data_IF_396564560438
#
_entry.id   IF_396564560438
#
_cell.length_a   1.000
_cell.length_b   1.000
_cell.length_c   1.000
_cell.angle_alpha   90.00
_cell.angle_beta   90.00
_cell.angle_gamma   90.00
#
_symmetry.space_group_name_H-M   'P 1'
#
loop_
_entity.id
_entity.type
_entity.pdbx_description
1 polymer ?
#
# COMPACT_ATOMS: atom_id res chain seq x y z
N UNK A 1 41.62 -20.32 -20.95
CA UNK A 1 41.83 -21.12 -19.52
C UNK A 1 42.50 -20.88 -18.60
N UNK A 2 42.00 -20.23 -17.42
CA UNK A 2 40.53 -20.63 -16.86
C UNK A 2 40.77 -19.47 -15.30
N UNK A 3 39.48 -18.00 -15.41
CA UNK A 3 39.47 -17.46 -14.50
C UNK A 3 38.14 -17.47 -14.22
N UNK A 4 37.83 -18.35 -13.38
CA UNK A 4 36.66 -18.43 -12.80
C UNK A 4 36.56 -18.91 -11.59
N UNK A 5 36.73 -18.73 -10.47
CA UNK A 5 36.40 -18.54 -8.88
C UNK A 5 36.70 -17.50 -8.07
N UNK A 6 35.89 -16.41 -7.89
CA UNK A 6 35.75 -15.38 -7.02
C UNK A 6 34.26 -15.00 -7.11
N UNK A 7 33.19 -15.70 -7.16
CA UNK A 7 32.40 -15.12 -6.62
C UNK A 7 31.60 -15.37 -5.52
N UNK A 8 31.96 -14.60 -4.19
CA UNK A 8 32.36 -15.41 -2.67
C UNK A 8 30.60 -14.65 -2.64
N UNK A 9 29.97 -15.23 -2.24
CA UNK A 9 28.25 -15.27 -1.05
C UNK A 9 28.66 -14.18 -0.49
N UNK A 10 28.57 -12.74 -0.48
CA UNK A 10 28.60 -11.31 0.51
C UNK A 10 27.06 -11.86 1.66
N UNK A 11 27.25 -12.56 2.72
CA UNK A 11 26.08 -12.85 3.38
C UNK A 11 26.52 -11.60 4.16
N UNK A 12 25.33 -10.76 4.78
CA UNK A 12 25.42 -9.77 5.54
C UNK A 12 25.59 -9.84 7.09
N UNK A 13 26.74 -9.24 7.72
CA UNK A 13 27.37 -8.80 9.06
C UNK A 13 26.33 -9.19 10.32
N UNK A 14 24.98 -9.26 9.79
CA UNK A 14 23.94 -9.25 10.67
C UNK A 14 23.19 -10.65 10.78
N UNK A 15 23.18 -11.31 9.34
CA UNK A 15 22.84 -12.52 9.04
C UNK A 15 24.12 -13.93 9.81
N UNK A 16 25.20 -13.29 9.68
CA UNK A 16 26.70 -14.34 10.39
C UNK A 16 26.19 -13.99 11.47
N UNK A 17 26.14 -12.65 12.56
CA UNK A 17 25.57 -12.70 13.89
C UNK A 17 24.51 -13.58 14.14
N UNK A 18 24.01 -13.84 13.24
CA UNK A 18 22.46 -15.27 13.68
C UNK A 18 22.85 -16.20 14.23
N UNK A 19 24.08 -16.53 12.56
CA UNK A 19 24.87 -17.96 12.71
C UNK A 19 25.63 -18.37 14.20
N UNK A 20 26.33 -17.18 14.69
CA UNK A 20 27.02 -17.26 16.00
C UNK A 20 26.36 -18.08 17.03
N UNK A 21 25.29 -17.37 17.19
CA UNK A 21 24.10 -17.49 17.89
C UNK A 21 23.17 -18.76 18.11
N UNK A 22 23.35 -19.66 16.85
CA UNK A 22 22.66 -20.29 16.80
C UNK A 22 22.89 -21.66 18.34
N UNK A 23 21.82 -22.17 18.13
CA UNK A 23 21.75 -23.20 19.33
C UNK A 23 22.91 -23.43 19.23
N UNK A 24 23.66 -24.28 20.17
CA UNK A 24 25.09 -24.92 19.85
C UNK A 24 24.59 -26.89 20.17
N UNK A 25 23.41 -27.11 20.73
CA UNK A 25 22.81 -28.56 21.01
C UNK A 25 21.99 -28.89 19.61
N UNK A 26 21.40 -27.96 18.79
CA UNK A 26 21.22 -27.99 16.92
C UNK A 26 22.13 -28.29 16.57
N UNK A 27 23.31 -27.16 16.00
CA UNK A 27 24.38 -27.34 15.36
C UNK A 27 25.32 -28.68 16.02
N UNK A 28 25.19 -29.30 17.09
CA UNK A 28 25.39 -30.75 17.51
C UNK A 28 25.16 -32.29 16.62
N UNK A 29 24.01 -32.05 16.83
CA UNK A 29 22.73 -32.70 15.85
C UNK A 29 23.24 -32.66 14.73
N UNK A 30 23.54 -31.54 13.82
CA UNK A 30 23.35 -31.59 12.45
C UNK A 30 24.82 -32.16 11.98
N UNK A 31 25.71 -31.58 13.42
CA UNK A 31 27.45 -32.69 13.04
C UNK A 31 27.51 -33.74 13.29
N UNK A 32 26.47 -34.46 14.25
CA UNK A 32 26.02 -35.63 14.41
C UNK A 32 27.19 -35.76 16.14
N UNK A 33 26.88 -34.84 16.38
CA UNK A 33 28.08 -35.04 17.54
C UNK A 33 27.62 -34.79 18.89
N UNK A 34 27.36 -35.90 20.08
CA UNK A 34 27.12 -36.40 20.94
C UNK A 34 27.97 -36.08 22.60
N UNK A 35 28.71 -35.46 22.27
CA UNK A 35 29.87 -34.87 22.98
C UNK A 35 29.17 -33.70 24.30
N UNK A 36 29.75 -33.37 25.23
CA UNK A 36 29.44 -32.37 25.84
C UNK A 36 30.00 -30.57 25.56
N UNK A 37 29.16 -30.29 25.46
CA UNK A 37 29.19 -28.71 24.48
C UNK A 37 29.90 -27.53 25.42
N UNK A 38 31.17 -27.24 24.18
CA UNK A 38 32.36 -26.27 24.62
C UNK A 38 32.41 -25.55 24.18
N UNK A 39 31.75 -25.09 22.87
CA UNK A 39 31.75 -24.09 22.11
C UNK A 39 31.36 -22.27 22.73
N UNK A 40 31.47 -21.47 22.38
CA UNK A 40 30.93 -20.73 22.48
C UNK A 40 29.69 -19.68 21.53
N UNK A 41 30.05 -20.90 19.86
CA UNK A 41 29.16 -19.90 18.69
C UNK A 41 28.97 -21.10 18.27
N UNK A 42 28.08 -20.81 17.37
CA UNK A 42 27.55 -22.41 16.38
C UNK A 42 29.11 -22.30 15.24
N UNK A 43 29.33 -21.27 14.64
CA UNK A 43 30.24 -21.14 13.68
C UNK A 43 32.01 -22.00 14.31
N UNK A 44 31.94 -21.69 14.96
CA UNK A 44 33.36 -22.09 16.19
C UNK A 44 33.36 -23.91 15.89
N UNK A 45 31.94 -24.45 16.26
CA UNK A 45 31.71 -25.85 16.46
C UNK A 45 31.88 -26.55 15.12
N UNK A 46 31.68 -25.85 14.22
CA UNK A 46 31.58 -26.18 12.72
C UNK A 46 32.79 -26.22 12.61
N UNK A 47 33.36 -25.54 12.20
CA UNK A 47 35.13 -25.00 12.08
C UNK A 47 35.72 -26.17 12.57
N UNK A 48 35.49 -26.05 13.83
CA UNK A 48 36.18 -27.16 14.64
C UNK A 48 35.64 -29.16 14.24
N UNK A 49 34.48 -29.16 14.53
CA UNK A 49 34.55 -30.69 14.56
C UNK A 49 34.37 -31.04 12.74
N UNK A 50 34.13 -29.78 11.66
CA UNK A 50 34.39 -30.72 10.54
C UNK A 50 35.88 -30.12 9.84
N UNK A 51 36.79 -29.65 10.47
CA UNK A 51 37.63 -29.45 9.93
C UNK A 51 38.30 -27.86 8.91
N UNK A 52 36.88 -27.58 8.90
CA UNK A 52 37.05 -26.52 7.76
C UNK A 52 37.42 -25.20 7.75
N UNK A 53 37.55 -24.00 7.08
CA UNK A 53 37.76 -22.75 7.26
C UNK A 53 36.12 -21.57 7.51
N UNK A 54 36.32 -20.47 8.48
CA UNK A 54 35.13 -19.99 8.75
C UNK A 54 34.07 -20.11 7.31
N UNK A 55 34.46 -19.50 6.34
CA UNK A 55 33.53 -19.57 5.12
C UNK A 55 32.73 -20.58 4.80
N UNK A 56 33.35 -21.95 4.92
CA UNK A 56 32.84 -23.28 5.16
C UNK A 56 31.94 -23.01 5.89
N UNK A 57 32.22 -23.37 7.02
CA UNK A 57 31.28 -23.21 8.29
C UNK A 57 29.88 -22.04 8.34
N UNK A 58 29.98 -20.77 8.07
CA UNK A 58 28.66 -20.07 7.57
C UNK A 58 28.13 -20.48 6.36
N UNK A 59 28.51 -20.75 5.25
CA UNK A 59 27.65 -21.78 4.21
C UNK A 59 27.46 -22.51 5.01
N UNK A 60 27.32 -23.51 5.43
CA UNK A 60 26.90 -24.97 6.21
C UNK A 60 25.90 -24.56 6.69
N UNK A 61 26.15 -23.60 8.00
CA UNK A 61 25.21 -22.93 8.92
C UNK A 61 23.57 -22.06 7.92
N UNK A 62 24.54 -21.66 6.55
CA UNK A 62 23.45 -21.01 6.02
C UNK A 62 22.44 -21.95 5.14
N UNK A 63 23.27 -23.06 4.44
CA UNK A 63 22.54 -23.89 3.63
C UNK A 63 21.15 -24.78 4.98
N UNK A 64 22.18 -25.21 5.91
CA UNK A 64 21.28 -26.10 6.95
C UNK A 64 20.33 -26.12 7.69
N UNK A 65 20.55 -24.35 8.23
CA UNK A 65 19.98 -23.87 9.03
C UNK A 65 18.78 -22.99 8.31
N UNK A 66 18.85 -22.22 6.93
CA UNK A 66 17.82 -21.48 6.44
C UNK A 66 17.56 -21.62 5.00
N UNK A 67 17.94 -22.72 4.89
CA UNK A 67 17.56 -23.20 3.39
C UNK A 67 17.91 -22.73 2.33
N UNK A 68 19.63 -22.54 1.67
CA UNK A 68 19.99 -22.48 0.06
C UNK A 68 18.93 -23.15 -0.70
N UNK A 69 18.35 -22.06 -1.51
CA UNK A 69 17.83 -21.99 -2.95
C UNK A 69 18.47 -23.08 -3.88
N UNK A 70 18.03 -24.24 -4.15
CA UNK A 70 18.78 -24.71 -5.63
C UNK A 70 19.68 -26.12 -4.90
N UNK A 71 19.09 -27.57 -5.30
CA UNK A 71 20.03 -28.76 -5.86
C UNK A 71 19.19 -29.87 -4.98
N UNK A 72 18.50 -30.56 -5.45
CA UNK A 72 18.17 -32.14 -4.84
C UNK A 72 19.04 -32.76 -4.26
N UNK A 73 18.69 -32.84 -3.19
CA UNK A 73 18.95 -33.53 -1.97
C UNK A 73 17.53 -34.24 -1.26
N UNK A 74 17.86 -35.29 -1.42
CA UNK A 74 16.97 -36.32 -0.50
C UNK A 74 17.36 -36.34 1.13
N UNK A 75 16.88 -35.60 1.69
CA UNK A 75 17.16 -35.73 3.49
C UNK A 75 16.30 -34.75 4.03
N UNK A 76 15.39 -34.90 5.10
CA UNK A 76 14.51 -34.07 5.20
C UNK A 76 15.11 -32.89 6.24
N UNK A 77 15.17 -31.77 5.54
CA UNK A 77 15.21 -30.26 6.65
C UNK A 77 14.34 -30.47 7.59
N UNK A 78 15.39 -29.97 8.94
CA UNK A 78 14.54 -29.84 10.06
C UNK A 78 14.46 -28.90 9.91
N UNK A 79 13.20 -27.70 9.44
CA UNK A 79 12.61 -26.87 9.99
C UNK A 79 12.54 -26.61 11.25
N UNK A 80 12.82 -25.57 11.80
CA UNK A 80 13.28 -25.55 13.55
C UNK A 80 11.56 -25.75 13.77
N UNK A 81 10.68 -26.59 14.17
CA UNK A 81 9.64 -26.53 14.84
C UNK A 81 9.21 -25.29 15.96
N UNK A 82 7.97 -24.71 14.91
CA UNK A 82 7.62 -23.50 15.23
C UNK A 82 7.53 -23.23 17.07
N UNK A 83 7.62 -22.45 17.85
CA UNK A 83 7.71 -22.04 19.01
C UNK A 83 6.16 -21.85 19.25
N UNK A 84 5.24 -22.62 20.47
CA UNK A 84 3.90 -22.59 20.80
C UNK A 84 2.94 -21.17 20.49
N UNK A 85 4.42 -20.19 20.59
CA UNK A 85 3.84 -18.64 20.24
C UNK A 85 3.91 -18.61 18.77
N UNK A 86 5.13 -18.89 17.81
CA UNK A 86 4.61 -19.23 16.61
C UNK A 86 3.86 -19.75 15.67
N UNK A 87 3.58 -21.03 16.40
CA UNK A 87 2.02 -21.19 16.05
C UNK A 87 0.63 -20.84 16.38
N UNK A 88 0.67 -20.03 17.24
CA UNK A 88 -0.48 -19.32 17.44
C UNK A 88 -0.46 -17.94 16.79
N UNK A 89 0.65 -17.24 16.08
CA UNK A 89 0.94 -16.35 14.95
C UNK A 89 0.35 -16.85 13.90
N UNK A 90 1.07 -18.03 13.58
CA UNK A 90 0.69 -18.85 12.27
C UNK A 90 -0.61 -19.13 12.02
N UNK A 91 -1.25 -20.04 13.19
CA UNK A 91 -2.62 -20.38 13.18
C UNK A 91 -4.04 -18.86 12.75
N UNK A 92 -3.73 -17.79 13.98
CA UNK A 92 -3.94 -16.36 13.18
C UNK A 92 -3.78 -15.55 12.32
N UNK A 93 -2.74 -15.77 11.57
CA UNK A 93 -2.67 -15.26 10.66
C UNK A 93 -3.12 -15.70 9.26
N UNK A 94 -3.11 -16.97 9.45
CA UNK A 94 -3.80 -18.14 8.38
C UNK A 94 -5.18 -17.76 8.56
N UNK A 95 -6.21 -17.65 9.81
CA UNK A 95 -7.69 -17.23 9.47
C UNK A 95 -7.88 -15.95 8.95
N UNK A 96 -6.72 -15.11 8.72
CA UNK A 96 -7.15 -13.83 8.30
C UNK A 96 -6.58 -13.96 6.82
N UNK A 97 -5.92 -14.67 6.22
CA UNK A 97 -5.67 -14.79 5.26
C UNK A 97 -7.02 -15.35 4.42
N UNK A 98 -7.26 -16.49 4.64
CA UNK A 98 -8.16 -17.73 4.63
C UNK A 98 -9.52 -16.51 4.45
N UNK A 99 -9.90 -15.57 5.16
CA UNK A 99 -10.87 -14.54 5.69
C UNK A 99 -10.46 -13.44 4.67
N UNK A 100 -10.13 -12.78 3.87
CA UNK A 100 -9.52 -11.91 2.89
C UNK A 100 -9.75 -12.93 1.66
N UNK A 101 -9.24 -14.05 1.50
CA UNK A 101 -9.28 -14.97 0.20
C UNK A 101 -9.27 -14.53 -0.96
N UNK A 102 -7.50 -13.68 -0.86
CA UNK A 102 -6.93 -12.71 -2.02
C UNK A 102 -6.37 -13.80 -2.55
N UNK A 103 -5.87 -13.70 -4.15
CA UNK A 103 -5.28 -14.64 -4.63
C UNK A 103 -3.23 -14.22 -4.67
N UNK A 104 -3.30 -12.86 -3.86
CA UNK A 104 -1.94 -12.74 -4.04
C UNK A 104 -1.49 -11.26 -3.19
N UNK A 105 -0.15 -11.24 -1.99
CA UNK A 105 -0.48 -10.22 -0.86
C UNK A 105 0.61 -9.55 -1.11
N UNK A 106 1.31 -8.32 -0.78
CA UNK A 106 2.45 -7.85 -0.57
C UNK A 106 2.90 -7.51 0.81
N UNK A 107 3.68 -7.98 1.24
CA UNK A 107 4.07 -7.69 2.39
C UNK A 107 4.73 -6.53 3.19
N UNK A 108 4.37 -5.75 3.88
CA UNK A 108 5.40 -4.63 4.26
C UNK A 108 5.09 -4.36 5.97
N UNK A 109 6.60 -3.75 5.97
CA UNK A 109 6.94 -4.05 7.79
C UNK A 109 7.40 -2.78 8.11
N UNK A 110 7.52 -2.02 8.91
CA UNK A 110 7.97 -0.66 9.07
C UNK A 110 8.61 -0.84 10.54
N UNK A 111 9.86 0.03 10.47
CA UNK A 111 10.44 -0.02 11.88
C UNK A 111 9.84 0.64 12.50
N UNK A 112 9.68 0.34 14.03
CA UNK A 112 9.01 1.52 15.15
C UNK A 112 9.59 2.94 15.13
N UNK A 113 10.88 3.22 14.98
CA UNK A 113 11.59 4.38 15.50
C UNK A 113 12.09 5.25 14.23
N UNK A 114 12.45 4.89 13.15
CA UNK A 114 13.30 5.15 11.69
C UNK A 114 11.72 4.82 10.71
N UNK A 115 11.53 5.46 9.89
CA UNK A 115 10.43 5.85 8.45
C UNK A 115 11.04 4.40 7.65
N UNK A 116 12.18 3.93 7.80
CA UNK A 116 12.79 2.79 7.04
C UNK A 116 11.57 1.97 6.62
N UNK A 117 10.72 1.42 5.90
CA UNK A 117 10.24 0.39 5.40
C UNK A 117 11.02 -0.69 4.59
N UNK A 118 11.06 -1.86 5.15
CA UNK A 118 11.51 -2.92 5.05
C UNK A 118 10.54 -3.47 4.54
N UNK A 119 10.32 -3.71 2.65
CA UNK A 119 9.64 -4.56 1.95
C UNK A 119 10.40 -5.63 1.76
N UNK A 120 9.59 -6.66 2.54
CA UNK A 120 10.27 -7.92 1.88
C UNK A 120 10.25 -8.38 0.59
N UNK A 121 11.55 -9.27 0.10
CA UNK A 121 11.78 -9.26 -1.33
C UNK A 121 12.51 -8.29 -2.00
N UNK A 122 12.37 -7.21 -1.80
CA UNK A 122 13.12 -5.76 -2.19
C UNK A 122 15.17 -5.81 -1.81
N UNK A 123 15.47 -6.12 -2.87
CA UNK A 123 17.03 -6.17 -3.01
C UNK A 123 17.48 -4.85 -3.09
N UNK A 124 18.58 -3.76 -3.21
CA UNK A 124 18.51 -2.60 -3.13
C UNK A 124 18.43 -2.37 -4.42
N UNK A 125 18.66 -3.28 -5.81
CA UNK A 125 18.40 -2.95 -7.20
C UNK A 125 17.07 -3.24 -7.75
N UNK A 126 16.47 -3.70 -7.16
CA UNK A 126 15.23 -4.12 -8.07
C UNK A 126 13.84 -3.57 -8.28
N UNK A 127 13.47 -3.10 -9.16
CA UNK A 127 12.17 -2.20 -9.39
C UNK A 127 10.93 -3.10 -9.71
N UNK A 128 11.09 -4.00 -9.27
CA UNK A 128 9.08 -4.78 -9.87
C UNK A 128 8.99 -5.53 -8.11
N UNK A 129 7.93 -5.09 -8.54
CA UNK A 129 6.83 -5.43 -6.86
C UNK A 129 6.58 -7.34 -6.27
N UNK A 130 7.18 -7.42 -5.19
CA UNK A 130 7.43 -8.80 -4.86
C UNK A 130 5.54 -8.78 -4.41
N UNK A 131 5.49 -10.41 -4.54
CA UNK A 131 4.14 -10.69 -3.89
C UNK A 131 4.17 -12.17 -3.77
N UNK A 132 3.40 -12.52 -2.65
CA UNK A 132 3.48 -13.25 -1.47
C UNK A 132 1.72 -14.32 -1.97
N UNK A 133 2.21 -15.37 -1.90
CA UNK A 133 0.74 -16.30 -1.66
C UNK A 133 0.14 -16.61 -0.30
N UNK A 134 -0.69 -16.89 0.17
CA UNK A 134 -1.13 -17.18 1.32
C UNK A 134 -0.45 -18.41 2.02
N UNK A 135 0.44 -19.51 1.25
CA UNK A 135 1.50 -20.25 1.80
C UNK A 135 2.77 -19.96 2.15
N UNK A 136 3.37 -19.35 1.11
CA UNK A 136 4.39 -18.28 1.28
C UNK A 136 4.64 -17.41 2.36
N UNK A 137 3.27 -16.57 2.74
CA UNK A 137 3.56 -15.87 3.64
C UNK A 137 3.61 -16.90 4.85
N UNK A 138 2.87 -17.78 5.49
CA UNK A 138 3.03 -19.09 6.33
C UNK A 138 4.09 -19.39 6.09
N UNK A 139 4.38 -19.62 5.07
CA UNK A 139 6.23 -20.09 5.43
C UNK A 139 6.99 -18.74 6.46
N UNK A 140 6.97 -18.17 5.78
CA UNK A 140 7.85 -16.50 6.55
C UNK A 140 7.60 -16.57 7.75
N UNK A 141 6.58 -17.03 8.60
CA UNK A 141 6.00 -16.68 9.72
C UNK A 141 7.15 -16.60 11.04
N UNK A 142 8.49 -17.19 10.42
CA UNK A 142 9.24 -17.00 11.59
C UNK A 142 9.86 -15.88 11.53
N UNK A 143 10.37 -15.96 10.39
CA UNK A 143 11.26 -15.11 9.91
C UNK A 143 10.52 -13.26 10.30
N UNK A 144 8.92 -13.38 10.33
CA UNK A 144 8.14 -12.13 10.23
C UNK A 144 7.94 -11.81 11.65
N UNK A 145 7.79 -13.06 12.13
CA UNK A 145 7.60 -12.85 13.81
C UNK A 145 8.72 -12.71 14.32
N UNK A 146 10.20 -12.85 14.11
CA UNK A 146 11.37 -12.49 14.67
C UNK A 146 11.57 -10.96 13.86
N UNK A 147 11.11 -10.44 13.08
CA UNK A 147 11.24 -9.03 12.64
C UNK A 147 10.50 -8.27 13.95
N UNK A 148 9.09 -8.37 13.86
CA UNK A 148 8.12 -7.88 14.85
C UNK A 148 8.39 -8.02 16.17
N UNK A 149 8.63 -8.88 16.73
CA UNK A 149 9.22 -9.02 18.17
C UNK A 149 10.34 -8.52 18.52
N UNK A 150 11.61 -9.01 18.28
CA UNK A 150 12.60 -8.74 18.05
C UNK A 150 13.32 -7.67 17.50
N UNK A 151 12.69 -7.28 16.46
CA UNK A 151 13.25 -5.94 16.01
C UNK A 151 12.51 -4.94 15.53
N UNK A 152 11.16 -4.83 16.75
CA UNK A 152 10.50 -3.75 16.51
C UNK A 152 9.41 -3.38 15.34
N UNK A 153 9.33 -4.39 14.12
CA UNK A 153 8.83 -4.12 13.13
C UNK A 153 6.93 -4.05 13.41
N UNK A 154 6.17 -3.27 12.70
CA UNK A 154 5.46 -3.29 12.49
C UNK A 154 5.01 -4.71 11.26
N UNK A 155 4.10 -5.28 11.37
CA UNK A 155 3.64 -5.80 9.98
C UNK A 155 2.33 -5.59 9.38
N UNK A 156 2.08 -5.83 7.72
CA UNK A 156 1.03 -5.27 7.46
C UNK A 156 1.22 -6.15 5.92
N UNK A 157 -0.12 -6.39 5.56
CA UNK A 157 -0.53 -7.21 4.27
C UNK A 157 -1.37 -5.91 3.60
N UNK A 158 -1.17 -5.95 1.99
CA UNK A 158 -2.09 -5.60 1.11
C UNK A 158 -2.56 -6.14 0.09
N UNK A 159 -3.72 -7.41 0.47
CA UNK A 159 -4.31 -7.96 -0.64
C UNK A 159 -4.78 -7.65 -1.79
N UNK A 160 -4.26 -8.46 -2.94
CA UNK A 160 -4.68 -8.12 -4.47
C UNK A 160 -5.63 -9.12 -4.92
N UNK A 161 -6.64 -9.09 -5.26
CA UNK A 161 -7.37 -10.23 -6.16
C UNK A 161 -7.45 -9.65 -7.72
N UNK A 162 -7.99 -11.07 -8.63
CA UNK A 162 -8.16 -10.34 -9.63
C UNK A 162 -9.47 -10.37 -9.53
N UNK A 163 -10.48 -11.09 -8.36
CA UNK A 163 -11.93 -10.94 -8.41
C UNK A 163 -12.85 -9.70 -7.86
N UNK A 164 -11.56 -10.16 -6.33
CA UNK A 164 -12.39 -8.69 -5.35
C UNK A 164 -11.80 -7.30 -5.51
N UNK A 165 -12.68 -6.47 -4.80
CA UNK A 165 -12.00 -4.95 -4.30
C UNK A 165 -12.13 -5.11 -2.92
N UNK A 166 -11.23 -4.97 -2.39
CA UNK A 166 -11.19 -4.59 -0.61
C UNK A 166 -11.44 -3.33 -0.12
N UNK A 167 -11.88 -2.65 0.84
CA UNK A 167 -11.78 -1.87 1.29
C UNK A 167 -11.49 -1.88 3.12
N UNK A 168 -10.39 -1.03 3.21
CA UNK A 168 -10.17 -0.71 4.37
C UNK A 168 -10.94 0.34 5.67
N UNK A 169 -11.82 0.03 6.49
CA UNK A 169 -11.80 0.99 6.85
C UNK A 169 -11.14 1.18 8.13
N UNK A 170 -9.89 2.46 8.78
CA UNK A 170 -9.35 2.52 9.64
C UNK A 170 -9.42 2.75 11.31
N UNK A 171 -8.81 2.39 11.76
CA UNK A 171 -9.30 3.43 13.38
C UNK A 171 -10.86 3.57 13.56
N UNK A 172 -11.57 2.27 13.34
CA UNK A 172 -13.23 2.57 14.26
C UNK A 172 -13.05 2.69 15.48
N UNK A 173 -13.78 3.38 15.94
CA UNK A 173 -14.20 3.18 17.13
C UNK A 173 -15.66 2.71 17.66
N UNK A 174 -15.85 2.65 18.93
CA UNK A 174 -16.93 1.76 18.94
C UNK A 174 -18.19 2.38 18.90
N UNK A 175 -18.57 3.56 18.66
CA UNK A 175 -19.50 4.38 18.17
C UNK A 175 -19.64 4.14 16.79
N UNK A 176 -18.34 4.03 15.98
CA UNK A 176 -18.28 4.18 14.57
C UNK A 176 -19.25 2.42 14.06
N UNK A 177 -18.30 1.47 15.11
CA UNK A 177 -18.69 -0.03 14.86
C UNK A 177 -20.60 -0.14 15.23
N UNK A 178 -20.90 -0.05 16.48
CA UNK A 178 -22.05 0.42 16.54
C UNK A 178 -23.06 0.74 15.30
N UNK A 179 -22.55 2.47 15.20
CA UNK A 179 -23.29 3.28 13.54
C UNK A 179 -23.13 1.83 12.28
N UNK A 180 -22.15 1.29 11.94
CA UNK A 180 -21.81 0.40 10.77
C UNK A 180 -22.66 -0.70 11.11
N UNK A 181 -22.39 -1.21 12.06
CA UNK A 181 -23.37 -2.89 12.49
C UNK A 181 -24.77 -2.53 12.08
N UNK A 182 -25.68 -1.51 13.01
CA UNK A 182 -26.76 -0.65 12.59
C UNK A 182 -27.56 -0.59 11.55
N UNK A 183 -26.23 0.00 10.52
CA UNK A 183 -26.45 0.18 9.23
C UNK A 183 -26.29 -1.18 7.81
N UNK A 184 -26.43 -2.16 8.57
CA UNK A 184 -26.58 -3.35 7.69
C UNK A 184 -25.06 -3.73 7.59
N UNK A 185 -24.22 -3.05 7.65
CA UNK A 185 -22.78 -3.98 7.66
C UNK A 185 -22.04 -4.93 8.09
N UNK A 186 -22.10 -6.09 7.17
CA UNK A 186 -21.29 -7.34 7.46
C UNK A 186 -20.02 -7.59 6.90
N UNK A 187 -18.99 -7.01 7.77
CA UNK A 187 -17.61 -6.90 6.97
C UNK A 187 -16.71 -8.51 6.86
N UNK A 188 -15.48 -8.31 5.71
CA UNK A 188 -15.02 -9.45 5.70
C UNK A 188 -13.68 -10.04 6.93
N UNK A 189 -13.55 -8.87 7.24
CA UNK A 189 -12.81 -8.68 8.81
C UNK A 189 -13.44 -7.99 9.39
N UNK A 190 -13.45 -8.30 11.36
CA UNK A 190 -13.33 -7.34 11.66
C UNK A 190 -12.09 -7.53 12.46
N UNK A 191 -10.99 -6.80 13.30
CA UNK A 191 -9.59 -6.87 13.82
C UNK A 191 -9.45 -6.11 14.90
N UNK A 192 -8.67 -6.12 15.84
CA UNK A 192 -8.66 -5.47 16.56
C UNK A 192 -6.98 -5.05 16.23
N UNK A 193 -6.70 -3.74 16.67
CA UNK A 193 -5.54 -3.03 16.05
C UNK A 193 -4.59 -2.54 17.68
N UNK A 194 -5.55 -2.20 18.33
CA UNK A 194 -4.85 -1.91 19.73
C UNK A 194 -5.86 -1.82 20.67
N UNK A 195 -6.08 -1.10 21.88
CA UNK A 195 -6.52 -1.44 23.25
C UNK A 195 -8.53 -1.00 23.09
N UNK A 196 -8.32 -0.49 22.27
CA UNK A 196 -9.71 0.40 21.75
C UNK A 196 -10.17 1.26 20.34
N UNK A 197 -8.94 0.35 19.44
CA UNK A 197 -9.48 0.57 18.35
C UNK A 197 -9.63 -0.58 17.06
N UNK A 198 -10.39 -0.70 16.28
CA UNK A 198 -9.87 -2.26 15.24
C UNK A 198 -10.09 -1.15 13.87
N UNK A 199 -9.54 -2.33 13.12
CA UNK A 199 -9.56 -2.12 11.43
C UNK A 199 -10.62 -3.05 10.79
N UNK A 200 -11.52 -2.38 9.88
CA UNK A 200 -12.54 -3.36 9.31
C UNK A 200 -12.28 -3.23 7.75
N UNK A 201 -12.69 -4.83 7.44
CA UNK A 201 -12.44 -4.64 5.91
C UNK A 201 -13.53 -5.44 5.32
N UNK A 202 -13.98 -4.33 3.85
CA UNK A 202 -15.26 -5.07 3.18
C UNK A 202 -14.65 -5.35 2.14
N UNK A 203 -15.40 -6.10 1.53
CA UNK A 203 -15.16 -6.86 0.04
C UNK A 203 -16.39 -7.15 -0.81
N UNK A 204 -15.88 -6.35 -2.04
CA UNK A 204 -17.13 -6.65 -3.11
C UNK A 204 -16.43 -7.14 -4.26
N UNK A 205 -17.38 -7.61 -5.39
CA UNK A 205 -16.63 -8.28 -6.46
C UNK A 205 -16.21 -7.13 -7.34
N UNK A 206 -15.30 -6.89 -8.19
CA UNK A 206 -15.02 -6.32 -9.14
C UNK A 206 -16.23 -5.67 -10.39
N UNK A 207 -16.34 -4.71 -10.88
CA UNK A 207 -17.10 -4.05 -11.52
C UNK A 207 -16.97 -4.67 -13.11
N UNK A 208 -17.48 -4.36 -13.72
CA UNK A 208 -17.71 -4.70 -15.53
C UNK A 208 -16.79 -3.08 -15.85
N UNK A 209 -16.66 -2.30 -15.35
CA UNK A 209 -16.24 -0.82 -15.27
C UNK A 209 -14.63 -1.30 -16.19
N UNK A 210 -14.04 -0.62 -17.27
CA UNK A 210 -13.07 -0.38 -17.06
C UNK A 210 -12.21 0.03 -16.03
N UNK A 211 -10.81 -0.48 -16.17
CA UNK A 211 -9.64 -0.07 -14.79
C UNK A 211 -9.75 1.33 -14.42
N UNK A 212 -9.12 1.79 -15.01
CA UNK A 212 -9.57 3.86 -14.75
C UNK A 212 -10.75 4.11 -14.11
N UNK A 213 -11.92 3.79 -14.11
CA UNK A 213 -13.27 4.24 -13.87
C UNK A 213 -13.56 3.66 -12.39
N UNK A 214 -13.20 2.18 -12.32
CA UNK A 214 -13.06 1.05 -11.45
C UNK A 214 -12.46 1.94 -9.99
N UNK A 215 -11.21 1.78 -10.54
CA UNK A 215 -9.72 2.72 -9.68
C UNK A 215 -10.44 3.88 -8.64
N UNK A 216 -11.21 4.90 -9.67
CA UNK A 216 -11.77 5.87 -9.45
C UNK A 216 -12.79 5.84 -8.37
N UNK A 217 -13.52 5.21 -8.73
CA UNK A 217 -15.01 4.68 -8.00
C UNK A 217 -14.52 3.98 -6.38
N UNK A 218 -13.50 3.32 -6.75
CA UNK A 218 -13.17 2.62 -5.68
C UNK A 218 -12.63 3.32 -4.84
N UNK A 219 -11.28 4.28 -5.13
CA UNK A 219 -10.81 5.00 -4.09
C UNK A 219 -11.77 6.71 -3.74
N UNK A 220 -12.77 6.73 -4.20
CA UNK A 220 -14.15 7.60 -3.77
C UNK A 220 -14.53 6.79 -2.75
N UNK A 221 -15.00 5.85 -3.06
CA UNK A 221 -15.66 4.73 -1.96
C UNK A 221 -14.95 4.97 -0.37
N UNK A 222 -13.67 4.42 -0.85
CA UNK A 222 -12.81 3.90 0.44
C UNK A 222 -12.77 5.53 1.45
N UNK A 223 -12.39 6.79 0.35
CA UNK A 223 -12.42 8.02 1.21
C UNK A 223 -13.90 8.39 1.73
N UNK A 224 -14.74 8.12 1.47
CA UNK A 224 -16.15 7.93 1.72
C UNK A 224 -16.72 7.50 3.10
N UNK A 225 -16.18 5.91 2.58
CA UNK A 225 -16.27 5.07 4.43
C UNK A 225 -15.34 5.60 5.20
N UNK A 226 -14.41 5.79 5.25
CA UNK A 226 -13.34 6.75 6.19
C UNK A 226 -13.83 7.49 6.47
N UNK A 227 -14.21 8.95 6.15
CA UNK A 227 -14.86 10.04 6.82
C UNK A 227 -16.24 9.61 7.20
N UNK A 228 -17.11 8.27 6.84
CA UNK A 228 -18.02 8.39 8.09
C UNK A 228 -17.89 7.39 9.06
N UNK A 229 -16.72 6.65 9.34
CA UNK A 229 -17.07 5.40 10.20
C UNK A 229 -15.40 5.26 10.44
N UNK A 230 -14.10 5.93 9.80
CA UNK A 230 -12.32 5.47 10.13
C UNK A 230 -11.93 6.81 10.31
N UNK A 231 -11.03 6.46 10.21
CA UNK A 231 -9.77 7.84 9.72
C UNK A 231 -10.11 8.56 8.49
N UNK A 232 -10.53 9.47 8.50
CA UNK A 232 -10.67 10.55 7.50
C UNK A 232 -9.36 11.32 6.80
N UNK A 233 -8.35 10.80 7.69
CA UNK A 233 -6.94 11.01 6.98
C UNK A 233 -6.75 10.22 5.58
N UNK A 234 -7.28 9.22 5.28
CA UNK A 234 -6.59 8.36 4.53
C UNK A 234 -7.60 7.94 3.51
N UNK A 235 -7.23 8.16 2.07
CA UNK A 235 -7.62 8.15 0.88
C UNK A 235 -7.31 7.61 -0.29
N UNK A 236 -6.06 6.12 -0.17
CA UNK A 236 -6.01 5.37 -1.13
C UNK A 236 -6.62 3.77 -1.33
N UNK A 237 -7.48 3.66 -1.86
CA UNK A 237 -8.23 2.23 -1.61
C UNK A 237 -6.77 1.00 -1.72
N UNK A 238 -5.62 0.99 -2.09
CA UNK A 238 -5.39 0.09 -2.21
C UNK A 238 -3.94 0.51 -0.52
N UNK A 239 -4.47 0.10 0.08
CA UNK A 239 -3.92 0.29 2.02
C UNK A 239 -3.63 -0.58 2.59
N UNK A 240 -2.59 -0.91 3.04
CA UNK A 240 -2.05 -1.92 3.87
C UNK A 240 -2.95 -2.29 5.15
N UNK A 241 -3.12 -3.20 5.66
CA UNK A 241 -3.69 -3.98 6.74
C UNK A 241 -3.32 -4.50 7.70
N UNK A 242 -3.78 -4.16 8.92
CA UNK A 242 -2.41 -4.81 9.79
C UNK A 242 -2.44 -5.94 10.10
N UNK A 243 -1.16 -6.90 10.09
CA UNK A 243 -1.12 -8.81 10.00
C UNK A 243 -1.83 -9.29 11.11
N UNK A 244 -2.54 -10.24 11.53
CA UNK A 244 -2.80 -10.50 12.61
C UNK A 244 -2.17 -11.51 13.40
N UNK A 245 -2.31 -11.42 14.66
CA UNK A 245 -0.99 -12.05 15.48
C UNK A 245 0.02 -11.61 15.54
N UNK A 246 0.59 -10.65 14.85
CA UNK A 246 1.66 -9.46 15.57
C UNK A 246 1.42 -8.67 16.05
N UNK A 247 2.37 -7.90 16.76
CA UNK A 247 2.15 -6.83 17.55
C UNK A 247 2.18 -5.79 16.63
N UNK A 248 1.43 -4.51 17.88
CA UNK A 248 1.44 -3.25 17.15
C UNK A 248 2.16 -2.25 17.86
N UNK A 249 3.73 -2.40 17.02
CA UNK A 249 4.66 -1.57 17.74
C UNK A 249 4.87 -0.30 17.92
N UNK A 250 3.67 0.35 17.37
CA UNK A 250 3.75 1.95 17.65
C UNK A 250 4.43 2.66 18.89
N UNK A 251 5.63 3.13 19.19
CA UNK A 251 5.54 4.12 20.81
C UNK A 251 4.37 4.37 21.49
N UNK A 252 3.18 4.81 21.10
CA UNK A 252 2.24 5.72 21.70
C UNK A 252 1.41 3.81 22.40
N UNK A 253 1.27 2.80 21.97
CA UNK A 253 1.08 1.97 22.67
C UNK A 253 1.78 0.78 23.52
N UNK A 254 2.77 1.37 24.07
CA UNK A 254 3.67 0.54 25.21
C UNK A 254 2.93 0.72 25.78
N UNK A 255 3.20 -0.12 27.05
CA UNK A 255 2.65 0.22 28.52
C UNK A 255 4.26 0.57 29.50
N UNK A 256 4.01 0.91 30.51
CA UNK A 256 4.79 1.58 31.51
C UNK A 256 5.32 -0.61 32.19
N UNK A 257 4.79 -1.78 31.01
CA UNK A 257 6.12 -2.66 31.27
C UNK A 257 6.26 -3.58 30.29
N UNK A 258 6.51 -2.40 29.25
CA UNK A 258 7.14 -2.43 27.74
C UNK A 258 6.28 -3.24 26.92
N UNK A 259 4.72 -3.71 27.12
CA UNK A 259 4.21 -4.57 26.66
C UNK A 259 3.39 -3.68 25.41
N UNK A 260 3.06 -4.46 24.26
CA UNK A 260 2.24 -3.59 22.85
C UNK A 260 1.16 -4.53 23.23
N UNK A 261 -0.27 -4.10 22.43
CA UNK A 261 -1.14 -4.74 21.93
C UNK A 261 -0.80 -5.89 20.76
N UNK A 262 -1.24 -6.92 20.77
CA UNK A 262 -1.36 -7.88 19.92
C UNK A 262 -2.84 -7.66 18.84
N UNK A 263 -2.76 -8.01 17.20
CA UNK A 263 -3.53 -7.80 16.43
C UNK A 263 -3.95 -8.87 16.47
N UNK A 264 -5.27 -8.71 16.96
CA UNK A 264 -6.37 -9.61 17.10
C UNK A 264 -7.39 -9.79 15.88
N UNK A 265 -7.74 -10.93 15.16
CA UNK A 265 -8.83 -11.26 14.29
C UNK A 265 -9.97 -11.41 15.48
N UNK A 266 -11.02 -10.78 15.45
CA UNK A 266 -12.52 -10.90 16.10
C UNK A 266 -13.42 -11.59 15.32
N UNK A 267 -13.61 -11.06 14.48
CA UNK A 267 -14.44 -12.13 13.28
C UNK A 267 -13.97 -11.82 11.90
N UNK A 268 -13.85 -13.19 11.40
CA UNK A 268 -13.31 -13.88 9.69
C UNK A 268 -14.52 -13.96 9.13
N UNK A 269 -14.89 -13.47 8.03
CA UNK A 269 -15.79 -14.25 7.54
C UNK A 269 -15.90 -14.94 5.68
N UNK A 270 -15.38 -15.94 5.50
CA UNK A 270 -14.11 -16.18 3.94
C UNK A 270 -15.59 -16.16 3.23
N UNK A 271 -15.50 -15.80 1.84
CA UNK A 271 -16.49 -15.44 0.97
C UNK A 271 -17.37 -14.91 1.51
N UNK A 272 -17.79 -13.80 2.73
CA UNK A 272 -18.88 -13.13 2.17
C UNK A 272 -18.64 -12.07 1.65
N UNK A 273 -20.41 -11.17 1.12
CA UNK A 273 -20.17 -10.47 0.20
C UNK A 273 -21.15 -9.36 0.77
N UNK A 274 -21.16 -8.20 1.50
CA UNK A 274 -21.69 -7.77 2.19
C UNK A 274 -22.96 -6.98 1.06
N UNK A 275 -23.87 -6.81 0.90
CA UNK A 275 -24.70 -6.79 0.43
C UNK A 275 -25.06 -5.22 0.70
N UNK A 276 -24.80 -4.42 2.12
CA UNK A 276 -24.92 -3.07 2.33
C UNK A 276 -23.93 -2.22 1.43
N UNK A 277 -22.75 -3.20 1.69
CA UNK A 277 -21.52 -2.81 0.86
C UNK A 277 -21.77 -2.13 -0.66
N UNK A 278 -22.41 -3.75 -1.20
CA UNK A 278 -22.97 -3.25 -2.89
C UNK A 278 -23.59 -2.59 -2.78
N UNK A 279 -24.58 -2.31 -2.23
CA UNK A 279 -25.69 -0.89 -2.43
C UNK A 279 -25.16 0.54 -1.56
N UNK A 280 -23.81 0.52 -1.09
CA UNK A 280 -23.29 1.47 -0.69
C UNK A 280 -22.10 1.98 -1.79
N UNK A 281 -21.44 1.40 -2.88
CA UNK A 281 -20.61 1.11 -3.79
C UNK A 281 -22.10 1.82 -5.28
N UNK A 282 -22.92 1.57 -5.08
CA UNK A 282 -23.99 1.97 -6.00
C UNK A 282 -24.46 3.52 -5.75
N UNK A 283 -24.78 3.35 -4.39
CA UNK A 283 -25.04 4.99 -3.92
C UNK A 283 -23.64 5.96 -4.55
N UNK A 284 -22.35 5.68 -3.96
CA UNK A 284 -21.01 6.34 -4.31
C UNK A 284 -20.90 6.63 -6.19
N UNK A 285 -21.13 5.33 -6.72
CA UNK A 285 -21.55 5.67 -8.41
C UNK A 285 -22.39 6.68 -8.61
N UNK A 286 -23.54 6.86 -8.05
CA UNK A 286 -25.05 7.56 -8.62
C UNK A 286 -24.19 9.37 -8.20
N UNK A 287 -23.49 9.37 -6.90
CA UNK A 287 -22.77 10.25 -6.32
C UNK A 287 -21.57 11.27 -7.37
N UNK A 288 -20.64 10.11 -7.21
CA UNK A 288 -19.62 10.04 -8.14
C UNK A 288 -20.15 10.77 -9.21
N UNK A 289 -20.85 9.99 -10.16
CA UNK A 289 -22.10 10.69 -11.30
C UNK A 289 -22.64 11.75 -11.38
N UNK A 290 -22.92 12.13 -9.75
CA UNK A 290 -23.78 13.23 -9.99
C UNK A 290 -22.66 14.73 -9.81
N UNK A 291 -21.73 14.69 -9.34
CA UNK A 291 -20.40 15.06 -9.30
C UNK A 291 -19.43 15.62 -10.05
N UNK A 292 -19.40 14.15 -11.06
CA UNK A 292 -18.98 14.25 -12.49
C UNK A 292 -19.87 13.78 -13.73
N UNK A 293 -21.47 14.16 -13.81
CA UNK A 293 -22.18 14.67 -14.23
C UNK A 293 -21.60 16.22 -14.97
N UNK A 294 -21.41 16.55 -15.87
CA UNK A 294 -21.16 17.96 -16.11
C UNK A 294 -21.94 18.68 -15.63
N UNK A 295 -21.09 19.78 -14.43
CA UNK A 295 -21.63 21.10 -14.36
C UNK A 295 -21.96 21.34 -15.72
N UNK A 296 -23.51 20.57 -16.33
CA UNK A 296 -24.58 21.17 -17.15
C UNK A 296 -24.64 22.50 -16.83
N UNK A 297 -23.69 23.36 -17.33
CA UNK A 297 -24.31 24.70 -17.54
C UNK A 297 -25.74 25.44 -17.21
N UNK A 298 -25.74 25.45 -15.78
CA UNK A 298 -27.20 24.90 -15.13
C UNK A 298 -27.19 25.45 -13.40
N UNK A 299 -26.16 27.07 -13.78
CA UNK A 299 -26.40 27.01 -11.65
C UNK A 299 -25.48 28.54 -11.83
N UNK A 300 -24.50 28.77 -12.53
CA UNK A 300 -23.69 29.56 -12.11
C UNK A 300 -24.28 30.58 -13.58
N UNK A 301 -25.11 31.76 -13.50
CA UNK A 301 -25.91 32.49 -13.66
C UNK A 301 -25.32 32.79 -15.33
N UNK A 302 -25.86 33.69 -15.99
CA UNK A 302 -25.18 34.07 -17.21
C UNK A 302 -24.20 35.23 -16.78
N UNK A 303 -23.12 34.94 -16.43
CA UNK A 303 -22.04 36.70 -16.42
C UNK A 303 -21.12 36.01 -17.48
N UNK A 304 -22.31 36.71 -18.91
CA UNK A 304 -21.07 37.02 -20.24
C UNK A 304 -19.84 37.85 -19.97
N UNK A 305 -18.65 37.28 -20.00
CA UNK A 305 -17.33 38.22 -19.49
C UNK A 305 -17.28 39.77 -20.02
N UNK A 306 -17.81 40.54 -19.31
CA UNK A 306 -17.45 41.83 -19.55
C UNK A 306 -16.55 42.17 -20.45
N UNK A 307 -16.66 43.01 -21.75
CA UNK A 307 -15.38 43.96 -22.13
C UNK A 307 -14.07 44.31 -21.10
N UNK A 308 -14.72 45.09 -20.26
CA UNK A 308 -13.61 45.23 -19.74
C UNK A 308 -12.57 43.73 -18.97
N UNK A 309 -12.99 42.79 -18.34
CA UNK A 309 -13.07 41.77 -18.62
C UNK A 309 -11.83 40.69 -19.38
N UNK A 310 -12.49 40.79 -20.29
CA UNK A 310 -11.76 40.73 -21.61
C UNK A 310 -10.38 41.54 -22.03
N UNK A 311 -10.22 42.39 -21.70
CA UNK A 311 -9.15 43.44 -21.48
C UNK A 311 -8.26 43.28 -21.05
N UNK A 312 -8.97 42.85 -19.56
CA UNK A 312 -7.60 42.15 -18.37
C UNK A 312 -7.43 40.98 -18.86
N UNK A 313 -8.02 40.17 -19.42
CA UNK A 313 -7.26 38.67 -19.54
C UNK A 313 -6.80 38.97 -20.94
N UNK A 314 -6.42 39.85 -21.71
CA UNK A 314 -5.12 40.08 -22.70
C UNK A 314 -4.11 40.73 -22.36
N UNK A 315 -4.51 41.79 -21.37
CA UNK A 315 -3.33 42.24 -20.95
C UNK A 315 -2.85 41.46 -19.92
N UNK A 316 -3.20 40.52 -19.38
CA UNK A 316 -2.40 39.73 -18.26
C UNK A 316 -1.35 38.67 -18.69
N UNK A 317 -0.19 39.53 -17.75
CA UNK A 317 0.97 39.19 -17.45
C UNK A 317 1.33 37.87 -16.48
N UNK A 318 0.79 36.74 -16.82
CA UNK A 318 1.15 35.49 -16.20
C UNK A 318 1.87 35.26 -16.14
N UNK A 319 2.62 34.78 -14.75
CA UNK A 319 3.44 34.08 -13.65
C UNK A 319 4.45 33.04 -14.85
N UNK A 320 5.41 33.20 -15.85
CA UNK A 320 6.44 31.95 -16.59
C UNK A 320 6.00 30.77 -16.09
N UNK A 321 6.17 30.73 -14.84
CA UNK A 321 6.35 29.32 -13.97
C UNK A 321 4.58 28.70 -13.68
N UNK A 322 3.44 29.58 -14.18
CA UNK A 322 2.28 28.73 -14.32
C UNK A 322 2.14 28.31 -15.71
N UNK A 323 2.82 29.08 -16.88
CA UNK A 323 2.66 28.92 -17.83
C UNK A 323 3.50 27.55 -18.77
N UNK A 324 4.53 27.11 -17.80
CA UNK A 324 5.08 26.10 -17.65
C UNK A 324 4.76 24.89 -17.56
N UNK A 325 4.17 25.11 -16.10
CA UNK A 325 3.30 24.07 -15.50
C UNK A 325 1.89 23.41 -16.15
N UNK A 326 1.13 24.57 -17.08
CA UNK A 326 -0.14 24.07 -17.89
C UNK A 326 1.07 23.65 -19.04
N UNK A 327 2.05 24.09 -19.47
CA UNK A 327 2.61 23.52 -21.02
C UNK A 327 2.89 21.81 -20.46
N UNK A 328 3.72 21.59 -19.13
CA UNK A 328 4.08 20.36 -18.71
C UNK A 328 2.91 19.49 -18.43
N UNK A 329 1.85 19.99 -17.75
CA UNK A 329 0.91 19.16 -17.31
C UNK A 329 -0.05 18.87 -18.61
N UNK A 330 -0.31 19.30 -19.64
CA UNK A 330 -0.44 19.01 -20.39
C UNK A 330 -0.12 18.46 -21.64
N UNK A 331 1.52 18.16 -22.01
CA UNK A 331 2.21 17.12 -22.44
C UNK A 331 1.91 16.22 -22.00
N UNK A 332 2.28 16.19 -20.47
CA UNK A 332 1.94 14.60 -19.44
C UNK A 332 0.46 14.04 -19.87
N UNK A 333 -0.63 14.65 -20.42
CA UNK A 333 -1.95 14.14 -20.03
C UNK A 333 -1.91 14.01 -21.74
N UNK A 334 -1.51 14.90 -23.00
CA UNK A 334 -1.09 14.20 -24.00
C UNK A 334 -1.14 12.68 -24.73
N UNK A 335 0.44 13.02 -23.74
CA UNK A 335 1.40 11.28 -24.00
C UNK A 335 0.45 10.05 -23.03
N UNK A 336 -0.21 10.59 -22.45
CA UNK A 336 -0.86 9.29 -21.73
C UNK A 336 -2.01 8.95 -22.26
N UNK A 337 -2.99 10.08 -22.54
CA UNK A 337 -4.14 9.93 -23.40
C UNK A 337 -4.27 9.90 -24.59
N UNK A 338 -3.26 10.22 -25.74
CA UNK A 338 -2.96 10.23 -26.88
C UNK A 338 -4.53 10.62 -27.75
N UNK A 339 -4.78 10.10 -28.61
CA UNK A 339 -5.81 10.28 -29.67
C UNK A 339 -7.63 10.30 -28.37
N UNK A 340 -7.30 9.55 -27.12
CA UNK A 340 -8.50 9.56 -26.38
C UNK A 340 -8.99 10.77 -25.17
N UNK A 341 -7.67 11.73 -25.72
CA UNK A 341 -7.42 12.80 -24.63
C UNK A 341 -8.91 13.57 -24.76
N UNK A 342 -9.40 13.82 -23.73
CA UNK A 342 -10.58 14.75 -23.29
C UNK A 342 -10.08 15.71 -22.83
N UNK A 343 -9.67 17.25 -23.97
CA UNK A 343 -9.55 18.04 -24.17
C UNK A 343 -10.61 18.94 -22.86
N UNK A 344 -11.74 19.18 -22.84
CA UNK A 344 -12.29 20.09 -21.37
C UNK A 344 -11.63 19.05 -20.14
N UNK A 345 -11.61 18.44 -20.32
CA UNK A 345 -10.85 17.44 -18.93
C UNK A 345 -9.83 17.81 -18.30
N UNK A 346 -9.13 18.17 -19.69
CA UNK A 346 -7.85 18.36 -19.32
C UNK A 346 -7.46 19.90 -18.71
N UNK A 347 -8.70 20.76 -19.57
CA UNK A 347 -8.58 21.80 -18.97
C UNK A 347 -9.22 22.09 -17.77
N UNK A 348 -10.09 21.26 -16.89
CA UNK A 348 -10.22 21.27 -16.01
C UNK A 348 -9.41 21.12 -14.64
N UNK A 349 -8.80 19.89 -15.13
CA UNK A 349 -7.83 19.39 -14.10
C UNK A 349 -6.30 20.21 -14.05
N UNK A 350 -5.89 20.73 -15.06
CA UNK A 350 -4.78 22.11 -15.32
C UNK A 350 -5.06 23.54 -14.15
N UNK A 351 -6.32 24.02 -14.65
CA UNK A 351 -7.35 24.62 -14.07
C UNK A 351 -7.21 24.47 -12.55
N UNK A 352 -7.43 23.31 -11.98
CA UNK A 352 -7.63 23.18 -10.30
C UNK A 352 -5.85 22.62 -9.83
N UNK A 353 -5.25 22.87 -10.46
CA UNK A 353 -3.94 23.13 -10.15
C UNK A 353 -2.63 24.66 -10.55
N UNK A 354 -3.47 25.53 -11.43
CA UNK A 354 -3.13 27.08 -10.93
C UNK A 354 -3.74 27.46 -9.83
N UNK A 355 -4.93 27.39 -9.81
CA UNK A 355 -5.74 28.06 -8.52
C UNK A 355 -5.46 27.57 -7.07
N UNK A 356 -4.65 26.11 -7.19
CA UNK A 356 -3.94 25.43 -5.97
C UNK A 356 -2.51 26.18 -6.11
N UNK A 357 -1.84 26.60 -7.01
CA UNK A 357 -0.92 27.46 -7.01
C UNK A 357 -0.87 28.79 -6.78
N UNK A 358 -2.03 29.42 -6.39
CA UNK A 358 -1.89 30.69 -6.01
C UNK A 358 -2.85 31.64 -7.15
N UNK A 359 -2.62 30.77 -8.62
CA UNK A 359 -3.61 31.52 -9.31
C UNK A 359 -4.59 32.43 -9.19
N UNK A 360 -4.94 33.56 -9.49
CA UNK A 360 -6.22 33.90 -9.55
C UNK A 360 -7.04 33.79 -11.19
N UNK A 361 -8.13 34.16 -10.62
CA UNK A 361 -9.07 33.90 -11.70
C UNK A 361 -9.02 34.40 -13.03
N UNK A 362 -8.22 35.39 -13.05
CA UNK A 362 -7.72 36.89 -15.17
C UNK A 362 -6.94 35.37 -15.19
N UNK A 363 -5.45 35.57 -14.17
CA UNK A 363 -4.61 34.84 -14.59
C UNK A 363 -4.51 33.24 -14.96
N UNK A 364 -5.30 32.48 -14.45
CA UNK A 364 -5.50 31.37 -14.52
C UNK A 364 -5.90 31.15 -16.04
N UNK A 365 -7.05 31.67 -16.54
CA UNK A 365 -7.69 31.71 -17.87
C UNK A 365 -6.93 32.40 -18.77
N UNK A 366 -5.96 33.22 -18.62
CA UNK A 366 -5.03 33.94 -19.33
C UNK A 366 -3.40 33.01 -19.29
N UNK A 367 -3.59 32.11 -18.89
CA UNK A 367 -2.71 30.58 -18.67
C UNK A 367 -3.15 29.78 -19.50
N UNK A 368 -4.52 29.16 -19.69
CA UNK A 368 -5.32 28.17 -20.07
C UNK A 368 -5.63 28.42 -21.63
N UNK A 369 -5.96 29.94 -21.93
CA UNK A 369 -6.07 30.01 -22.94
C UNK A 369 -4.67 30.12 -24.31
N UNK A 370 -3.30 30.68 -23.77
CA UNK A 370 -2.08 30.53 -23.79
C UNK A 370 -1.81 28.96 -23.86
N UNK A 371 -1.95 27.82 -23.15
CA UNK A 371 -1.24 26.70 -23.13
C UNK A 371 -2.41 25.09 -23.55
N UNK A 372 -3.45 26.12 -23.89
CA UNK A 372 -4.30 24.76 -24.28
C UNK A 372 -4.77 24.52 -26.15
N UNK A 373 -4.74 23.11 -26.43
CA UNK A 373 -5.12 23.32 -27.87
C UNK A 373 -6.43 22.68 -28.51
N UNK A 374 -7.47 22.85 -27.22
CA UNK A 374 -8.56 23.05 -27.48
C UNK A 374 -8.97 25.26 -28.06
N UNK A 375 -7.68 25.36 -28.15
CA UNK A 375 -7.70 26.99 -28.64
C UNK A 375 -7.23 26.15 -30.31
N UNK A 376 -6.30 25.45 -30.42
CA UNK A 376 -6.01 25.30 -31.69
C UNK A 376 -7.13 24.54 -32.43
N UNK A 377 -7.90 24.95 -33.23
CA UNK A 377 -9.10 24.53 -34.01
C UNK A 377 -10.30 24.77 -33.58
N UNK A 378 -10.90 26.05 -33.96
CA UNK A 378 -12.25 26.26 -33.83
C UNK A 378 -13.76 25.77 -32.88
N UNK A 379 -13.16 25.26 -32.16
CA UNK A 379 -14.12 24.39 -30.97
C UNK A 379 -14.97 25.11 -30.01
N UNK A 380 -14.46 26.32 -29.96
CA UNK A 380 -15.55 27.54 -29.08
C UNK A 380 -15.61 28.46 -30.11
N UNK A 381 -17.12 29.07 -30.02
CA UNK A 381 -17.27 30.58 -30.35
C UNK A 381 -16.42 31.49 -29.67
N UNK A 382 -16.72 31.40 -28.06
CA UNK A 382 -15.94 32.40 -27.20
C UNK A 382 -15.21 31.42 -26.04
N UNK A 383 -13.67 31.48 -26.89
CA UNK A 383 -12.81 31.05 -25.60
C UNK A 383 -12.77 31.24 -24.35
N UNK A 384 -12.76 32.79 -24.15
CA UNK A 384 -12.33 33.55 -23.18
C UNK A 384 -13.26 33.43 -22.04
N UNK A 385 -14.61 33.00 -22.72
CA UNK A 385 -16.11 32.46 -21.91
C UNK A 385 -16.16 30.95 -21.43
N UNK A 386 -15.43 30.08 -22.24
CA UNK A 386 -15.27 29.36 -21.72
C UNK A 386 -13.96 28.88 -20.48
N UNK A 387 -12.77 29.18 -20.65
CA UNK A 387 -12.52 28.95 -20.07
C UNK A 387 -12.56 29.91 -18.72
N UNK A 388 -13.35 31.05 -18.57
CA UNK A 388 -13.85 31.35 -17.23
C UNK A 388 -14.66 30.24 -16.60
N UNK A 389 -16.07 29.77 -17.22
CA UNK A 389 -16.67 28.76 -17.22
C UNK A 389 -16.23 27.15 -16.20
N UNK A 390 -14.68 27.02 -16.94
CA UNK A 390 -13.98 26.04 -16.29
C UNK A 390 -13.23 26.37 -15.34
N UNK A 391 -12.40 27.80 -15.11
CA UNK A 391 -11.57 28.09 -13.59
C UNK A 391 -12.66 28.60 -12.41
N UNK A 392 -14.07 28.90 -13.04
CA UNK A 392 -14.73 29.30 -12.32
C UNK A 392 -15.45 27.51 -11.41
N UNK A 393 -15.73 26.36 -12.40
CA UNK A 393 -16.21 25.58 -11.84
C UNK A 393 -14.54 24.95 -11.11
N UNK A 394 -13.85 25.28 -11.63
CA UNK A 394 -12.33 24.70 -10.88
C UNK A 394 -12.35 25.28 -9.46
N UNK A 395 -12.10 26.90 -9.01
CA UNK A 395 -12.83 27.54 -7.74
C UNK A 395 -13.67 26.69 -7.04
N UNK A 396 -14.66 26.02 -7.51
CA UNK A 396 -15.73 26.04 -6.66
C UNK A 396 -15.09 24.42 -5.99
N UNK A 397 -14.90 23.54 -6.97
CA UNK A 397 -13.80 22.24 -6.48
C UNK A 397 -13.02 22.13 -5.45
N UNK A 398 -12.44 23.27 -5.33
CA UNK A 398 -11.10 23.45 -4.28
C UNK A 398 -11.69 23.80 -3.04
#
# INVERSE_FOLDING_TARGET
MSRMADSAFALAKETIACYRRAPLATVAKLLDYHGPSRWHGAIDMVMELRACPYHDAVTFLHEHLFGGAGGDAKGGGWIKALTPQERAVKAAWRQQLDALGADRYRLTMFHRDVGRTYRSGKHRNETEEVFYTNEQLLESVQETFCRNWQRSYNVYITPFSDTLTYFLVDDVMPEAKARMDASGFRPLIYQSTSWQSWQVVLAVPKSDLGDDQERRLANFTFKRLNELYGDAGIGGQIHPFRATGFQNRKPKYETSMGRYPTVDLIDGRPGTICERTRAFIVEMRAEATKKAAPVRMAGLGEQQLSEDGRAKIAACQARPWLLQYAQDNFLRLSERYGANLDASRADFQIAIGLINRGAGLVEAIAVLLACTPTMTGRRHRDPAGYMLRTVMSAKAAV
#
